data_IF_920438674877
#
_entry.id   IF_920438674877
#
_cell.length_a   1.000
_cell.length_b   1.000
_cell.length_c   1.000
_cell.angle_alpha   90.00
_cell.angle_beta   90.00
_cell.angle_gamma   90.00
#
_symmetry.space_group_name_H-M   'P 1'
#
loop_
_entity.id
_entity.type
_entity.pdbx_description
1 polymer ?
#
# COMPACT_ATOMS: atom_id res chain seq x y z
N UNK A 1 28.13 11.17 17.08
CA UNK A 1 27.57 9.75 17.37
C UNK A 1 26.32 10.10 18.74
N UNK A 2 25.11 9.42 18.01
CA UNK A 2 23.72 9.59 18.62
C UNK A 2 23.50 7.95 19.01
N UNK A 3 23.62 8.18 20.53
CA UNK A 3 23.57 6.66 21.02
C UNK A 3 22.13 6.03 20.94
N UNK A 4 22.13 5.00 19.64
CA UNK A 4 20.79 4.76 19.73
C UNK A 4 20.67 3.41 21.08
N UNK A 5 20.15 3.54 21.91
CA UNK A 5 19.32 3.33 22.85
C UNK A 5 18.31 2.03 22.15
N UNK A 6 18.50 0.63 22.23
CA UNK A 6 17.61 -0.14 21.16
C UNK A 6 16.04 0.22 22.03
N UNK A 7 15.43 0.86 21.10
CA UNK A 7 13.99 0.87 21.30
C UNK A 7 13.09 -0.02 20.82
N UNK A 8 11.99 -0.39 22.42
CA UNK A 8 11.26 -1.46 22.58
C UNK A 8 10.55 -2.32 21.37
N UNK A 9 10.66 -1.24 19.99
CA UNK A 9 9.91 -2.01 19.10
C UNK A 9 10.59 -1.53 17.55
N UNK A 10 10.07 -1.77 16.39
CA UNK A 10 10.91 -1.18 15.39
C UNK A 10 10.35 0.09 14.86
N UNK A 11 11.25 1.52 14.97
CA UNK A 11 10.44 2.78 14.72
C UNK A 11 11.10 3.32 13.42
N UNK A 12 10.40 3.97 12.90
CA UNK A 12 11.04 4.94 11.85
C UNK A 12 12.13 5.85 12.11
N UNK A 13 12.67 6.37 11.91
CA UNK A 13 13.56 7.79 11.96
C UNK A 13 12.50 8.90 12.47
N UNK A 14 13.30 9.55 13.16
CA UNK A 14 11.55 10.74 13.02
C UNK A 14 11.09 10.85 14.27
N UNK A 15 10.61 12.41 14.78
CA UNK A 15 9.39 12.23 15.62
C UNK A 15 8.49 12.50 15.05
N UNK A 16 7.09 12.37 15.42
CA UNK A 16 5.91 12.84 15.06
C UNK A 16 6.17 14.11 13.98
N UNK A 17 5.76 14.06 12.62
CA UNK A 17 5.86 15.03 11.71
C UNK A 17 7.15 15.17 11.28
N UNK A 18 8.63 14.78 11.07
CA UNK A 18 9.15 14.38 10.62
C UNK A 18 10.12 13.53 10.45
N UNK A 19 9.16 12.64 10.62
CA UNK A 19 9.74 10.90 9.91
C UNK A 19 10.09 10.89 8.51
N UNK A 20 10.96 9.45 8.84
CA UNK A 20 11.95 9.79 6.93
C UNK A 20 12.23 8.52 7.07
N UNK A 21 12.48 8.10 5.55
CA UNK A 21 13.55 7.21 5.33
C UNK A 21 14.89 7.73 5.33
N UNK A 22 15.73 6.93 5.43
CA UNK A 22 17.14 6.92 4.81
C UNK A 22 17.41 6.19 4.01
N UNK A 23 17.74 7.11 2.79
CA UNK A 23 17.98 7.17 1.29
C UNK A 23 19.40 6.73 1.38
N UNK A 24 20.33 5.96 0.90
CA UNK A 24 21.28 5.44 0.34
C UNK A 24 21.19 5.49 -1.09
N UNK A 25 21.34 6.54 -2.20
CA UNK A 25 21.12 6.07 -3.25
C UNK A 25 22.18 5.46 -4.07
N UNK A 26 21.62 4.73 -5.02
CA UNK A 26 22.87 3.71 -6.02
C UNK A 26 23.36 4.53 -7.09
N UNK A 27 24.29 4.37 -7.13
CA UNK A 27 25.36 5.29 -7.94
C UNK A 27 26.24 4.83 -9.29
N UNK A 28 25.74 3.47 -9.29
CA UNK A 28 25.86 2.60 -10.21
C UNK A 28 26.97 1.33 -9.95
N UNK A 29 28.12 2.02 -8.73
CA UNK A 29 29.17 1.22 -8.39
C UNK A 29 28.53 0.80 -6.71
N UNK A 30 27.70 1.44 -6.17
CA UNK A 30 27.39 0.60 -5.16
C UNK A 30 26.14 1.71 -4.39
N UNK A 31 25.86 1.88 -3.71
CA UNK A 31 25.64 2.57 -2.60
C UNK A 31 25.63 4.04 -2.14
N UNK A 32 25.71 5.15 -2.22
CA UNK A 32 26.70 6.59 -1.56
C UNK A 32 26.53 6.33 -0.04
N UNK A 33 27.75 7.07 0.37
CA UNK A 33 28.08 6.93 1.80
C UNK A 33 27.23 8.25 2.72
N UNK A 34 27.09 9.43 2.46
CA UNK A 34 25.91 9.87 2.66
C UNK A 34 24.45 9.56 2.44
N UNK A 35 23.64 9.80 3.16
CA UNK A 35 22.43 9.29 3.03
C UNK A 35 21.51 10.78 2.61
N UNK A 36 20.45 10.54 2.00
CA UNK A 36 19.32 11.26 2.08
C UNK A 36 18.08 10.96 2.87
N UNK A 37 17.46 12.26 3.08
CA UNK A 37 16.44 11.84 4.48
C UNK A 37 15.04 12.05 3.68
N UNK A 38 14.11 11.21 3.43
CA UNK A 38 13.04 11.55 2.67
C UNK A 38 11.49 10.89 3.72
N UNK A 39 10.86 12.43 4.03
CA UNK A 39 10.16 12.76 4.73
C UNK A 39 8.61 11.52 4.11
N UNK A 40 8.66 10.56 4.94
CA UNK A 40 7.28 10.08 5.05
C UNK A 40 5.64 10.79 5.36
N UNK A 41 4.73 10.45 5.32
CA UNK A 41 3.37 11.15 5.69
C UNK A 41 3.42 10.34 7.23
N UNK A 42 2.25 11.25 7.58
CA UNK A 42 1.54 10.23 9.51
C UNK A 42 1.04 8.39 8.59
N UNK A 43 1.23 7.47 9.71
CA UNK A 43 0.68 6.44 9.34
C UNK A 43 1.60 5.36 9.74
N UNK A 44 1.47 4.16 9.03
CA UNK A 44 1.85 3.33 9.01
C UNK A 44 1.79 1.96 10.47
N UNK A 45 3.05 0.86 11.21
CA UNK A 45 2.65 0.69 12.02
C UNK A 45 2.58 1.55 13.20
N UNK A 46 1.35 1.23 13.96
CA UNK A 46 1.46 2.11 15.53
C UNK A 46 1.94 1.31 16.75
N UNK A 47 2.60 2.01 17.10
CA UNK A 47 3.21 1.09 18.59
C UNK A 47 2.55 1.15 19.90
N UNK A 48 1.96 0.76 21.37
CA UNK A 48 1.58 1.29 22.25
C UNK A 48 2.00 2.70 23.25
N UNK A 49 3.61 2.72 22.43
CA UNK A 49 4.00 4.19 23.06
C UNK A 49 3.98 5.39 21.76
N UNK A 50 3.32 5.16 21.31
CA UNK A 50 2.42 6.05 20.34
C UNK A 50 3.30 6.54 18.75
N UNK A 51 4.52 5.96 18.77
CA UNK A 51 5.15 5.96 17.49
C UNK A 51 4.61 5.14 16.32
N UNK A 52 4.12 5.98 15.62
CA UNK A 52 3.85 5.80 14.24
C UNK A 52 4.29 5.90 12.90
N UNK A 53 4.64 4.38 12.03
CA UNK A 53 6.04 5.12 11.08
C UNK A 53 5.46 3.50 9.91
N UNK A 54 5.78 4.41 8.36
CA UNK A 54 6.61 3.41 7.84
C UNK A 54 7.60 3.09 7.91
N UNK A 55 7.99 1.86 8.61
CA UNK A 55 9.32 1.46 9.11
C UNK A 55 9.98 -0.07 8.20
N UNK A 56 9.08 -0.29 6.86
CA UNK A 56 9.41 -1.07 6.29
C UNK A 56 8.59 -0.27 4.81
N UNK A 57 9.06 -1.11 3.61
CA UNK A 57 8.98 -0.66 2.13
C UNK A 57 7.07 -0.68 2.24
N UNK A 58 7.06 -1.96 2.53
CA UNK A 58 5.59 -2.60 2.88
C UNK A 58 4.92 -2.99 4.14
N UNK A 59 3.85 -3.54 4.55
CA UNK A 59 3.53 -3.57 6.21
C UNK A 59 2.04 -4.00 6.02
N UNK A 60 1.88 -4.46 7.06
CA UNK A 60 0.60 -4.44 8.07
C UNK A 60 0.10 -5.15 8.85
N UNK A 61 -0.97 -4.63 9.65
CA UNK A 61 -1.96 -5.09 10.99
C UNK A 61 -2.97 -5.15 10.43
N UNK A 62 -4.29 -5.78 11.43
CA UNK A 62 -5.25 -5.98 11.77
C UNK A 62 -5.65 -4.88 12.54
N UNK A 63 -4.45 -4.82 13.36
CA UNK A 63 -4.92 -3.44 14.73
C UNK A 63 -5.09 -2.58 14.80
N UNK A 64 -6.40 -1.89 15.42
CA UNK A 64 -6.61 -0.58 14.69
C UNK A 64 -5.70 0.72 15.10
N UNK A 65 -5.97 1.46 13.99
CA UNK A 65 -4.64 2.60 13.81
C UNK A 65 -3.61 2.25 13.17
N UNK A 66 -3.12 0.72 13.09
CA UNK A 66 -2.51 0.27 12.10
C UNK A 66 -2.55 0.09 10.87
N UNK A 67 -1.45 0.22 9.66
CA UNK A 67 -2.40 0.79 8.24
C UNK A 67 -1.23 -1.02 7.67
N UNK A 68 -2.33 -1.04 6.67
CA UNK A 68 -1.39 -1.99 5.50
C UNK A 68 -0.81 -0.89 4.02
N UNK A 69 0.16 -1.18 3.98
CA UNK A 69 0.74 -0.43 2.94
C UNK A 69 1.71 -0.93 2.07
N UNK A 70 1.92 -0.47 1.02
CA UNK A 70 3.73 -1.04 -0.13
C UNK A 70 4.15 0.36 -0.55
N UNK A 71 5.07 0.19 -0.96
CA UNK A 71 5.73 0.87 -2.19
C UNK A 71 5.90 -0.04 -3.74
N UNK A 72 4.55 0.71 -4.08
CA UNK A 72 5.37 0.59 -5.72
C UNK A 72 4.58 1.66 -6.92
N UNK A 73 4.98 1.60 -8.06
CA UNK A 73 4.95 2.19 -9.17
C UNK A 73 3.37 2.85 -9.24
N UNK A 74 2.42 3.18 -8.82
CA UNK A 74 0.93 3.13 -8.89
C UNK A 74 0.67 3.99 -10.27
N UNK A 75 1.42 5.44 -10.23
CA UNK A 75 1.21 6.50 -10.88
C UNK A 75 1.91 6.87 -12.43
N UNK A 76 2.85 5.50 -12.59
CA UNK A 76 3.13 5.25 -13.68
C UNK A 76 4.57 5.84 -14.15
N UNK A 77 4.72 6.89 -13.18
CA UNK A 77 6.59 7.87 -13.58
C UNK A 77 7.81 7.24 -13.36
N UNK A 78 7.78 5.95 -13.41
CA UNK A 78 8.58 4.92 -12.93
C UNK A 78 9.52 5.04 -11.58
N UNK A 79 9.01 5.94 -10.92
CA UNK A 79 8.81 6.36 -9.68
C UNK A 79 8.01 5.33 -8.06
N UNK A 80 8.21 4.32 -7.26
CA UNK A 80 7.77 4.01 -6.43
C UNK A 80 6.90 4.70 -5.46
N UNK A 81 5.39 5.13 -5.87
CA UNK A 81 4.58 5.72 -4.73
C UNK A 81 4.93 4.43 -3.36
N UNK A 82 4.34 5.92 -2.33
CA UNK A 82 3.47 5.01 -1.09
C UNK A 82 2.08 4.97 -1.12
N UNK A 83 1.72 3.89 -1.03
CA UNK A 83 0.43 3.53 -1.27
C UNK A 83 -0.03 2.69 0.04
N UNK A 84 -1.31 3.48 0.86
CA UNK A 84 -1.75 3.25 2.25
C UNK A 84 -3.56 2.53 1.56
N UNK A 85 -3.24 1.29 1.70
CA UNK A 85 -4.90 0.22 1.26
C UNK A 85 -5.78 -0.02 2.15
N UNK A 86 -5.11 0.08 3.39
CA UNK A 86 -6.27 0.35 4.66
C UNK A 86 -5.43 0.39 6.27
N UNK A 87 -6.59 1.09 6.75
CA UNK A 87 -6.33 1.26 8.46
C UNK A 87 -7.13 -0.16 9.15
N UNK A 88 -6.34 -1.06 10.30
CA UNK A 88 -7.16 -1.68 10.84
C UNK A 88 -7.77 -2.78 10.12
N UNK A 89 -7.24 -2.99 8.87
CA UNK A 89 -7.31 -4.00 7.47
C UNK A 89 -8.79 -3.32 7.19
N UNK A 90 -9.35 -2.42 7.36
CA UNK A 90 -10.59 -1.18 6.98
C UNK A 90 -10.33 -0.61 5.69
N UNK A 91 -10.74 -0.75 4.65
CA UNK A 91 -10.00 0.20 3.53
C UNK A 91 -10.79 1.22 3.57
N UNK A 92 -9.98 2.53 3.11
CA UNK A 92 -10.87 4.14 3.63
C UNK A 92 -12.19 4.33 2.66
N UNK A 93 -13.06 5.26 3.04
CA UNK A 93 -13.93 5.77 2.47
C UNK A 93 -15.36 4.77 3.36
N UNK A 94 -16.54 4.88 2.64
CA UNK A 94 -17.83 3.47 3.29
C UNK A 94 -18.11 3.27 1.67
N UNK A 95 -19.60 2.36 1.67
CA UNK A 95 -20.01 2.07 0.52
C UNK A 95 -20.15 2.99 -0.32
N UNK A 96 -19.38 2.75 -1.32
CA UNK A 96 -19.57 3.23 -2.85
C UNK A 96 -18.23 3.84 -3.22
N UNK A 97 -17.77 4.61 -2.22
CA UNK A 97 -16.01 5.39 -2.26
C UNK A 97 -15.41 5.39 -1.31
N UNK A 98 -15.23 3.78 -1.37
CA UNK A 98 -13.90 2.97 -0.62
C UNK A 98 -12.65 3.10 -1.77
N UNK A 99 -11.90 3.56 -0.93
CA UNK A 99 -10.22 4.42 -1.70
C UNK A 99 -8.95 3.91 -1.34
N UNK A 100 -8.45 3.68 -1.94
CA UNK A 100 -6.34 3.67 -1.47
C UNK A 100 -6.28 5.17 -1.41
N UNK A 101 -5.41 5.05 -0.48
CA UNK A 101 -4.50 6.40 -0.60
C UNK A 101 -3.15 6.61 -1.18
N UNK A 102 -2.66 7.55 -1.92
CA UNK A 102 -1.99 7.33 -3.19
C UNK A 102 -0.55 8.77 -2.57
N UNK A 103 0.19 8.02 -2.21
CA UNK A 103 1.62 9.74 -1.94
C UNK A 103 2.28 9.38 -2.93
N UNK A 104 2.36 9.94 -4.13
CA UNK A 104 3.47 10.26 -5.19
C UNK A 104 4.53 10.99 -4.80
N UNK A 105 5.43 9.77 -5.40
CA UNK A 105 6.87 10.11 -5.14
C UNK A 105 7.37 10.88 -6.40
N UNK A 106 8.00 12.02 -5.51
CA UNK A 106 8.36 13.51 -6.11
C UNK A 106 9.84 13.46 -6.39
N UNK A 107 10.65 12.56 -6.47
CA UNK A 107 12.04 12.03 -6.82
C UNK A 107 13.15 12.61 -5.45
N UNK A 108 12.30 13.38 -4.17
CA UNK A 108 13.24 13.55 -3.24
C UNK A 108 12.47 13.35 -1.91
N UNK A 109 11.10 12.43 -1.81
CA UNK A 109 10.33 11.90 -0.91
C UNK A 109 8.77 11.82 -1.28
N UNK A 110 7.95 11.60 -0.27
CA UNK A 110 6.61 11.42 -0.76
C UNK A 110 5.97 12.72 -0.34
N UNK A 111 4.93 13.39 -1.20
CA UNK A 111 4.03 14.25 -1.32
C UNK A 111 3.17 14.15 0.53
N UNK A 112 3.21 15.20 1.01
CA UNK A 112 2.10 15.23 2.31
C UNK A 112 1.03 15.01 2.16
N UNK A 113 0.22 14.95 1.40
CA UNK A 113 -1.55 15.12 1.52
C UNK A 113 -1.40 13.73 0.19
N UNK A 114 -2.11 12.74 0.63
CA UNK A 114 -2.75 11.74 -0.85
C UNK A 114 -3.52 11.92 -1.71
N UNK A 115 -3.48 11.82 -2.90
CA UNK A 115 -4.82 11.30 -3.58
C UNK A 115 -5.47 10.39 -3.07
N UNK A 116 -6.81 9.98 -3.21
CA UNK A 116 -7.33 8.94 -3.18
C UNK A 116 -8.39 8.35 -4.39
N UNK A 117 -7.21 7.37 -4.75
CA UNK A 117 -7.85 6.38 -5.72
C UNK A 117 -9.04 5.28 -5.40
N UNK A 118 -10.35 5.79 -6.07
CA UNK A 118 -11.09 4.08 -5.64
C UNK A 118 -10.95 3.37 -6.73
N UNK A 119 -11.53 1.96 -6.04
CA UNK A 119 -11.21 0.62 -6.27
C UNK A 119 -12.69 0.48 -6.36
N UNK A 120 -12.68 -0.61 -7.10
CA UNK A 120 -14.09 -0.98 -7.48
C UNK A 120 -14.53 -1.66 -6.12
N UNK A 121 -16.13 -2.21 -6.24
CA UNK A 121 -16.52 -2.85 -5.05
C UNK A 121 -16.49 -4.40 -5.04
N UNK A 122 -16.12 -5.02 -4.14
CA UNK A 122 -15.24 -6.25 -3.92
C UNK A 122 -14.52 -6.36 -2.95
N UNK A 123 -13.09 -7.43 -2.61
CA UNK A 123 -11.88 -7.99 -2.26
C UNK A 123 -12.54 -8.89 -1.07
N UNK A 124 -11.59 -8.41 0.05
CA UNK A 124 -12.18 -9.00 1.64
C UNK A 124 -13.16 -8.85 2.27
N UNK A 125 -13.82 -9.99 3.07
CA UNK A 125 -15.08 -9.59 3.85
C UNK A 125 -15.12 -10.04 5.30
N UNK A 126 -14.90 -8.92 5.83
CA UNK A 126 -14.75 -9.06 7.42
C UNK A 126 -15.88 -8.86 8.23
N UNK A 127 -16.42 -9.01 9.22
CA UNK A 127 -17.29 -8.49 10.09
C UNK A 127 -18.57 -7.15 9.82
N UNK A 128 -18.68 -7.40 8.56
CA UNK A 128 -19.32 -6.21 7.67
C UNK A 128 -18.81 -5.28 7.01
N UNK A 129 -17.18 -5.13 6.93
CA UNK A 129 -16.16 -4.49 5.98
C UNK A 129 -16.13 -5.26 4.98
N UNK A 130 -15.94 -4.48 3.40
CA UNK A 130 -15.63 -5.44 2.23
C UNK A 130 -14.46 -4.25 1.97
N UNK A 131 -13.73 -4.45 0.98
CA UNK A 131 -13.12 -3.75 0.09
C UNK A 131 -11.44 -4.65 -0.43
N UNK A 132 -10.90 -4.15 -0.90
CA UNK A 132 -9.54 -4.49 -1.65
C UNK A 132 -8.26 -3.90 -0.28
N UNK A 133 -8.86 -4.40 1.07
CA UNK A 133 -7.81 -4.11 1.75
C UNK A 133 -6.12 -3.81 1.56
N UNK A 134 -5.51 -4.77 0.46
CA UNK A 134 -4.17 -5.20 0.78
C UNK A 134 -4.31 -4.66 -1.07
N UNK A 135 -2.60 -4.80 -1.22
CA UNK A 135 -2.37 -4.83 -2.92
C UNK A 135 -2.88 -6.04 -4.29
N UNK A 136 -2.45 -7.32 -2.74
CA UNK A 136 -2.72 -8.44 -3.49
C UNK A 136 -3.13 -9.24 -1.87
N UNK A 137 -4.36 -10.05 -2.46
CA UNK A 137 -4.76 -10.77 -1.38
C UNK A 137 -5.94 -11.67 -1.78
N UNK A 138 -6.32 -12.40 -0.72
CA UNK A 138 -7.64 -13.18 -1.13
C UNK A 138 -7.99 -14.11 -0.15
N UNK A 139 -9.21 -14.51 0.07
CA UNK A 139 -9.63 -15.42 0.97
C UNK A 139 -11.09 -16.56 0.27
N UNK A 140 -11.42 -17.40 0.81
CA UNK A 140 -12.60 -18.61 0.31
C UNK A 140 -13.17 -18.57 0.56
N UNK A 141 -14.17 -17.59 1.54
CA UNK A 141 -15.13 -17.29 2.08
C UNK A 141 -16.21 -16.85 0.53
N UNK A 142 -17.26 -17.38 0.88
CA UNK A 142 -18.33 -17.07 -0.11
C UNK A 142 -18.62 -15.50 -0.42
N UNK A 143 -18.29 -14.50 -1.59
CA UNK A 143 -18.60 -13.45 -1.99
C UNK A 143 -17.00 -12.53 -1.63
N UNK A 144 -16.03 -13.32 -1.37
CA UNK A 144 -14.89 -12.59 -1.30
C UNK A 144 -13.90 -12.91 -2.70
N UNK A 145 -12.81 -11.85 -2.79
CA UNK A 145 -12.02 -12.02 -4.04
C UNK A 145 -10.53 -12.37 -3.78
N UNK A 146 -10.15 -12.96 -4.94
CA UNK A 146 -8.71 -12.62 -4.91
C UNK A 146 -8.52 -12.37 -5.84
N UNK A 147 -7.34 -10.88 -5.58
CA UNK A 147 -7.09 -9.81 -6.34
C UNK A 147 -5.47 -9.37 -6.19
N UNK A 148 -4.89 -9.04 -6.96
CA UNK A 148 -3.65 -8.44 -7.26
C UNK A 148 -3.30 -7.19 -7.83
N UNK A 149 -2.57 -6.26 -7.85
CA UNK A 149 -2.34 -5.57 -9.07
C UNK A 149 -1.25 -5.82 -9.72
N UNK A 150 -1.30 -5.48 -11.06
CA UNK A 150 -0.28 -5.60 -11.99
C UNK A 150 -0.16 -4.81 -13.51
N UNK A 151 0.23 -4.47 -13.66
CA UNK A 151 0.30 -3.72 -15.55
C UNK A 151 0.30 -4.75 -16.38
N UNK A 152 -0.60 -5.12 -17.00
CA UNK A 152 -1.70 -6.01 -17.95
C UNK A 152 -1.44 -5.19 -19.16
N UNK A 153 -1.73 -3.77 -19.26
CA UNK A 153 -2.07 -3.04 -20.29
C UNK A 153 -0.86 -2.15 -21.07
N UNK A 154 0.29 -2.48 -20.41
CA UNK A 154 1.78 -2.53 -20.50
C UNK A 154 2.12 -0.53 -20.68
N UNK A 155 0.95 -0.22 -19.93
CA UNK A 155 1.14 1.71 -19.93
C UNK A 155 1.84 2.08 -19.02
N UNK A 156 2.65 0.80 -17.88
CA UNK A 156 3.66 1.73 -17.09
C UNK A 156 2.46 1.93 -15.29
N UNK A 157 0.80 1.89 -15.93
CA UNK A 157 0.13 2.07 -13.90
C UNK A 157 -0.55 0.60 -14.50
N UNK A 158 -0.35 -0.05 -13.34
CA UNK A 158 -0.50 -1.10 -12.91
C UNK A 158 -2.42 -1.27 -12.50
N UNK A 159 -2.91 -2.07 -13.09
CA UNK A 159 -4.38 -2.32 -13.08
C UNK A 159 -4.38 -3.26 -12.06
N UNK A 160 -6.11 -2.98 -11.18
CA UNK A 160 -6.52 -3.70 -10.26
C UNK A 160 -7.17 -5.15 -11.06
N UNK A 161 -6.36 -6.11 -10.63
CA UNK A 161 -7.05 -7.40 -11.38
C UNK A 161 -7.93 -8.47 -10.01
N UNK A 162 -8.85 -8.57 -10.52
CA UNK A 162 -10.10 -9.62 -9.51
C UNK A 162 -9.57 -11.17 -10.24
N UNK A 163 -8.91 -12.47 -9.72
CA UNK A 163 -8.77 -13.43 -10.76
C UNK A 163 -9.79 -14.28 -10.26
N UNK A 164 -10.64 -14.84 -9.05
CA UNK A 164 -11.53 -15.62 -8.97
C UNK A 164 -12.52 -14.96 -7.63
N UNK A 165 -13.67 -15.44 -7.65
CA UNK A 165 -14.54 -14.88 -6.31
C UNK A 165 -14.23 -16.72 -5.58
N UNK A 166 -13.96 -16.62 -3.81
CA UNK A 166 -14.07 -18.02 -3.46
C UNK A 166 -13.24 -18.83 -3.78
N UNK A 167 -12.20 -18.58 -4.21
CA UNK A 167 -11.14 -19.54 -5.06
C UNK A 167 -11.77 -20.07 -6.45
N UNK A 168 -12.97 -19.49 -7.18
CA UNK A 168 -13.41 -19.77 -8.22
C UNK A 168 -13.07 -19.16 -9.31
N UNK A 169 -12.74 -19.13 -10.49
CA UNK A 169 -12.21 -18.17 -11.47
C UNK A 169 -13.99 -18.39 -12.14
N UNK A 170 -14.11 -16.77 -12.96
CA UNK A 170 -15.03 -16.35 -13.33
C UNK A 170 -15.41 -16.80 -14.70
N UNK A 171 -16.59 -17.08 -15.38
CA UNK A 171 -17.15 -17.82 -16.37
C UNK A 171 -17.15 -19.43 -16.48
N UNK A 172 -17.85 -19.54 -17.03
CA UNK A 172 -17.95 -21.04 -17.56
C UNK A 172 -16.62 -21.68 -18.02
N UNK A 173 -16.73 -23.28 -18.44
CA UNK A 173 -15.40 -24.19 -19.33
C UNK A 173 -15.44 -23.70 -20.49
N UNK A 174 -14.41 -23.12 -20.71
CA UNK A 174 -13.81 -22.70 -22.12
C UNK A 174 -14.33 -20.99 -22.43
N UNK A 175 -14.74 -20.38 -21.66
CA UNK A 175 -15.33 -18.62 -21.32
C UNK A 175 -14.35 -18.44 -20.08
N UNK A 176 -13.06 -18.62 -19.48
CA UNK A 176 -12.95 -18.10 -18.52
C UNK A 176 -12.10 -17.32 -18.39
N UNK A 177 -12.52 -15.94 -17.45
CA UNK A 177 -11.89 -15.16 -17.20
C UNK A 177 -11.37 -14.11 -16.19
N UNK A 178 -10.68 -13.34 -15.66
CA UNK A 178 -10.74 -12.30 -15.11
C UNK A 178 -10.76 -10.84 -15.16
N UNK A 179 -11.57 -10.59 -13.98
CA UNK A 179 -12.14 -9.05 -13.94
C UNK A 179 -10.87 -7.45 -13.77
N UNK A 180 -10.93 -6.95 -15.08
CA UNK A 180 -9.64 -6.32 -14.94
C UNK A 180 -10.55 -4.74 -14.67
N UNK A 181 -9.59 -4.09 -13.94
CA UNK A 181 -10.24 -2.46 -13.96
C UNK A 181 -9.14 -1.70 -13.83
N UNK A 182 -8.98 -0.81 -14.95
CA UNK A 182 -8.08 0.53 -15.20
C UNK A 182 -7.70 0.86 -14.16
N UNK A 183 -6.37 1.81 -14.00
CA UNK A 183 -6.15 2.88 -13.29
C UNK A 183 -6.55 3.86 -13.70
N UNK A 184 -7.09 5.09 -12.71
CA UNK A 184 -7.75 6.16 -13.14
C UNK A 184 -6.63 7.02 -13.81
N UNK A 185 -6.77 8.04 -14.62
CA UNK A 185 -6.03 8.86 -15.29
C UNK A 185 -5.13 9.48 -14.87
#
# INVERSE_FOLDING_TARGET
MMTMTRLAAPVQFGSPGDRSWTLYANNGAGFDKEPSYWLTPDGGYNNPEGFMGFNQVAGGDWDSGENYWTTMDLTGDGKPDLIVTSEGGVQFGGAGDRSWKIFANTGTGFVKEPSYWLTPDGGYIDQGFNGFNQIAGGDWDPGENYWSTMDLTGDGKPELVVSSEAGVQYGASGSRSWQVYLAIP
#
